data_IF_449699539048
#
_entry.id   IF_449699539048
#
_cell.length_a   1.000
_cell.length_b   1.000
_cell.length_c   1.000
_cell.angle_alpha   90.00
_cell.angle_beta   90.00
_cell.angle_gamma   90.00
#
_symmetry.space_group_name_H-M   'P 1'
#
loop_
_entity.id
_entity.type
_entity.pdbx_description
1 polymer ?
#
# COMPACT_ATOMS: atom_id res chain seq x y z
N UNK A 1 32.43 -9.75 -4.29
CA UNK A 1 31.14 -8.76 -4.17
C UNK A 1 31.85 -8.70 -5.83
N UNK A 2 30.84 -8.97 -6.61
CA UNK A 2 30.84 -8.67 -8.48
C UNK A 2 29.64 -7.50 -8.57
N UNK A 3 30.61 -6.42 -8.77
CA UNK A 3 29.69 -5.45 -8.72
C UNK A 3 28.96 -5.89 -10.08
N UNK A 4 27.72 -5.78 -10.05
CA UNK A 4 26.94 -5.81 -11.49
C UNK A 4 26.19 -4.20 -11.56
N UNK A 5 26.81 -3.81 -12.80
CA UNK A 5 26.76 -2.50 -13.50
C UNK A 5 25.03 -2.61 -13.77
N UNK A 6 24.84 -1.01 -13.32
CA UNK A 6 23.26 -0.95 -14.28
C UNK A 6 22.83 -1.41 -15.38
N UNK A 7 22.00 -2.05 -16.00
CA UNK A 7 21.47 -2.25 -17.03
C UNK A 7 20.78 -0.88 -17.56
N UNK A 8 20.99 -0.38 -18.81
CA UNK A 8 20.20 0.74 -19.07
C UNK A 8 19.26 0.92 -19.32
N UNK A 9 18.51 1.48 -18.58
CA UNK A 9 16.79 1.25 -18.42
C UNK A 9 16.10 3.09 -19.53
N UNK A 10 16.91 2.38 -20.69
CA UNK A 10 16.72 3.27 -21.72
C UNK A 10 15.65 2.47 -23.19
N UNK A 11 14.56 2.16 -22.59
CA UNK A 11 13.42 2.08 -23.14
C UNK A 11 12.22 2.73 -22.12
N UNK A 12 12.07 3.94 -23.48
CA UNK A 12 10.48 4.82 -23.36
C UNK A 12 9.60 3.32 -23.19
N UNK A 13 8.77 3.70 -22.07
CA UNK A 13 7.64 2.90 -21.65
C UNK A 13 6.33 3.52 -22.89
N UNK A 14 6.00 2.67 -23.97
CA UNK A 14 5.13 3.29 -24.92
C UNK A 14 3.90 2.66 -24.27
N UNK A 15 2.94 3.21 -23.78
CA UNK A 15 1.15 2.72 -23.27
C UNK A 15 0.85 2.14 -24.47
N UNK A 16 1.15 2.06 -25.60
CA UNK A 16 0.73 1.63 -27.02
C UNK A 16 1.22 -0.36 -26.84
N UNK A 17 2.10 -0.60 -25.98
CA UNK A 17 2.55 -1.58 -26.15
C UNK A 17 1.55 -2.64 -25.15
N UNK A 18 0.94 -2.03 -24.29
CA UNK A 18 -0.31 -2.72 -23.45
C UNK A 18 -1.05 -3.63 -24.48
N UNK A 19 -1.15 -3.99 -24.90
CA UNK A 19 -1.86 -4.25 -25.78
C UNK A 19 -3.50 -4.78 -25.40
N UNK A 20 -4.80 -5.21 -25.50
CA UNK A 20 -5.87 -5.06 -25.43
C UNK A 20 -5.68 -6.37 -24.81
N UNK A 21 -5.05 -7.65 -25.67
CA UNK A 21 -4.71 -8.89 -25.40
C UNK A 21 -4.20 -9.43 -23.77
N UNK A 22 -3.34 -8.49 -23.05
CA UNK A 22 -3.46 -8.56 -21.68
C UNK A 22 -4.65 -8.41 -20.93
N UNK A 23 -5.21 -7.33 -20.74
CA UNK A 23 -5.90 -7.27 -20.28
C UNK A 23 -7.06 -8.05 -20.44
N UNK A 24 -7.66 -8.52 -21.27
CA UNK A 24 -8.58 -9.74 -22.45
C UNK A 24 -8.10 -10.64 -21.29
N UNK A 25 -6.65 -11.20 -21.76
CA UNK A 25 -6.43 -12.61 -20.69
C UNK A 25 -6.29 -12.47 -19.44
N UNK A 26 -5.79 -11.51 -18.97
CA UNK A 26 -6.49 -11.14 -17.39
C UNK A 26 -7.32 -11.05 -16.69
N UNK A 27 -8.75 -10.71 -17.24
CA UNK A 27 -10.24 -10.85 -17.02
C UNK A 27 -11.11 -11.64 -17.80
N UNK A 28 -10.40 -12.22 -19.31
CA UNK A 28 -11.63 -13.66 -19.58
C UNK A 28 -11.16 -14.59 -19.12
N UNK A 29 -12.05 -14.69 -17.85
CA UNK A 29 -12.55 -16.60 -17.60
C UNK A 29 -13.77 -16.70 -16.62
N UNK A 30 -14.64 -16.77 -17.03
CA UNK A 30 -15.74 -17.17 -16.09
C UNK A 30 -16.13 -16.78 -14.86
N UNK A 31 -16.29 -15.67 -14.26
CA UNK A 31 -16.20 -15.76 -12.80
C UNK A 31 -18.08 -14.90 -12.51
N UNK A 32 -18.68 -15.26 -13.54
CA UNK A 32 -19.99 -15.59 -13.34
C UNK A 32 -20.83 -16.54 -12.34
N UNK A 33 -20.01 -16.67 -11.38
CA UNK A 33 -21.01 -17.21 -10.08
C UNK A 33 -21.26 -16.41 -8.58
N UNK A 34 -23.14 -16.50 -8.86
CA UNK A 34 -23.19 -15.79 -7.57
C UNK A 34 -22.71 -15.51 -6.25
N UNK A 35 -22.28 -17.25 -6.21
CA UNK A 35 -21.66 -17.37 -4.53
C UNK A 35 -21.08 -16.99 -3.95
N UNK A 36 -19.93 -16.89 -5.24
CA UNK A 36 -18.94 -15.90 -4.95
C UNK A 36 -18.76 -14.44 -4.61
N UNK A 37 -19.85 -13.81 -4.72
CA UNK A 37 -20.00 -12.32 -4.51
C UNK A 37 -20.64 -12.34 -2.86
N UNK A 38 -21.38 -13.44 -2.96
CA UNK A 38 -21.83 -13.24 -1.04
C UNK A 38 -21.16 -13.55 0.11
N UNK A 39 -19.85 -13.94 -0.15
CA UNK A 39 -18.90 -14.45 0.69
C UNK A 39 -17.61 -13.36 1.25
N UNK A 40 -18.07 -12.10 0.46
CA UNK A 40 -17.23 -10.85 0.84
C UNK A 40 -17.23 -10.75 2.16
N UNK A 41 -15.53 -9.95 2.62
CA UNK A 41 -15.50 -9.96 4.33
C UNK A 41 -16.00 -8.77 3.94
N UNK A 42 -16.78 -8.39 5.41
CA UNK A 42 -16.69 -7.01 6.09
C UNK A 42 -15.51 -6.33 6.06
N UNK A 43 -15.02 -5.30 6.01
CA UNK A 43 -14.14 -3.55 6.12
C UNK A 43 -14.48 -2.30 5.55
N UNK A 44 -16.07 -2.51 5.82
CA UNK A 44 -16.39 -1.13 5.56
C UNK A 44 -15.85 -0.06 6.80
N UNK A 45 -15.69 -0.50 8.02
CA UNK A 45 -14.62 0.29 8.84
C UNK A 45 -13.01 0.81 8.30
N UNK A 46 -12.66 0.65 6.93
CA UNK A 46 -11.36 -0.05 6.62
C UNK A 46 -11.19 1.09 5.37
N UNK A 47 -10.72 1.88 5.32
CA UNK A 47 -10.64 2.23 4.06
C UNK A 47 -8.61 2.45 3.59
N UNK A 48 -8.44 1.47 2.50
CA UNK A 48 -6.99 1.32 1.49
C UNK A 48 -7.06 2.56 1.05
N UNK A 49 -5.61 3.22 1.44
CA UNK A 49 -4.91 4.23 0.19
C UNK A 49 -3.87 3.88 -0.15
N UNK A 50 -3.54 4.40 -1.29
CA UNK A 50 -2.76 3.88 -2.44
C UNK A 50 -2.59 4.65 -3.47
N UNK A 51 -1.28 5.16 -3.17
CA UNK A 51 0.14 6.00 -4.01
C UNK A 51 -0.05 5.32 -4.83
N UNK A 52 0.03 5.62 -6.47
CA UNK A 52 0.72 5.90 -7.60
C UNK A 52 1.14 6.48 -8.46
N UNK A 53 2.07 5.92 -9.66
CA UNK A 53 2.22 5.97 -10.36
C UNK A 53 2.76 4.67 -11.55
N UNK A 54 2.24 4.46 -12.67
CA UNK A 54 2.66 3.62 -13.48
C UNK A 54 3.72 4.00 -14.44
N UNK A 55 4.78 3.24 -14.04
CA UNK A 55 6.04 3.49 -14.85
C UNK A 55 6.42 2.28 -15.89
N UNK A 56 5.77 1.17 -15.47
CA UNK A 56 6.19 -0.37 -16.17
C UNK A 56 4.80 -1.04 -16.38
N UNK A 57 4.97 -1.68 -17.40
CA UNK A 57 3.78 -3.11 -17.70
C UNK A 57 3.38 -3.70 -16.08
N UNK A 58 4.56 -4.04 -15.70
CA UNK A 58 4.36 -4.79 -14.02
C UNK A 58 3.47 -4.06 -13.29
N UNK A 59 3.78 -2.90 -12.92
CA UNK A 59 3.32 -2.00 -12.17
C UNK A 59 1.50 -1.83 -12.54
N UNK A 60 1.61 -1.76 -13.93
CA UNK A 60 0.18 -1.79 -14.69
C UNK A 60 -0.76 -3.11 -14.28
N UNK A 61 0.30 -4.15 -14.14
CA UNK A 61 -0.23 -5.71 -14.12
C UNK A 61 -0.65 -6.02 -12.44
N UNK A 62 0.04 -5.41 -12.15
CA UNK A 62 0.08 -5.79 -10.21
C UNK A 62 -0.85 -4.90 -9.56
N UNK A 63 -1.05 -3.68 -9.89
CA UNK A 63 -2.27 -2.58 -9.33
C UNK A 63 -3.38 -3.05 -9.55
N UNK A 64 -3.57 -3.95 -10.92
CA UNK A 64 -5.26 -4.19 -12.13
C UNK A 64 -5.49 -5.53 -10.59
N UNK A 65 -4.48 -6.73 -10.28
CA UNK A 65 -4.33 -7.81 -9.85
C UNK A 65 -4.90 -7.46 -8.36
N UNK A 66 -4.15 -6.41 -7.83
CA UNK A 66 -4.31 -5.61 -6.17
C UNK A 66 -5.59 -5.34 -6.59
N UNK A 67 -6.62 -4.72 -6.93
CA UNK A 67 -7.17 -4.04 -6.70
C UNK A 67 -8.66 -4.96 -6.99
N UNK A 68 -8.50 -5.91 -8.00
CA UNK A 68 -9.22 -6.88 -8.23
C UNK A 68 -8.99 -7.98 -6.94
N UNK A 69 -8.17 -7.86 -6.27
CA UNK A 69 -8.15 -8.57 -5.42
C UNK A 69 -8.83 -8.40 -3.98
N UNK A 70 -8.76 -6.84 -3.68
CA UNK A 70 -9.38 -6.38 -2.72
C UNK A 70 -11.14 -6.03 -3.24
N UNK A 71 -11.17 -5.62 -4.23
CA UNK A 71 -12.49 -5.25 -4.60
C UNK A 71 -13.51 -6.53 -4.58
N UNK A 72 -13.28 -7.65 -4.79
CA UNK A 72 -13.81 -9.17 -4.91
C UNK A 72 -13.94 -9.92 -3.05
N UNK A 73 -12.94 -9.80 -2.98
CA UNK A 73 -13.09 -10.29 -1.74
C UNK A 73 -13.70 -9.15 -0.68
N UNK A 74 -13.37 -8.31 -0.21
CA UNK A 74 -13.80 -7.00 0.46
C UNK A 74 -14.96 -6.15 0.55
N UNK A 75 -16.03 -5.68 0.83
CA UNK A 75 -16.42 -4.60 1.51
C UNK A 75 -16.00 -3.72 1.60
N UNK A 76 -15.13 -2.81 0.92
CA UNK A 76 -14.44 -1.74 2.20
C UNK A 76 -14.16 -0.62 0.77
N UNK A 77 -13.75 0.43 0.94
CA UNK A 77 -13.33 1.80 0.69
C UNK A 77 -11.62 1.36 0.06
N UNK A 78 -11.60 2.27 -0.77
CA UNK A 78 -10.16 2.33 -1.88
C UNK A 78 -10.48 3.83 -2.40
N UNK A 79 -8.96 4.13 -1.62
CA UNK A 79 -8.28 5.53 -2.38
C UNK A 79 -7.38 5.23 -3.28
N UNK A 80 -7.42 5.63 -4.47
CA UNK A 80 -6.10 5.08 -5.73
C UNK A 80 -5.43 7.03 -5.66
N UNK A 81 -4.57 7.23 -5.77
CA UNK A 81 -4.34 8.61 -6.20
C UNK A 81 -2.84 8.24 -6.83
N UNK A 82 -3.08 8.99 -8.13
CA UNK A 82 -2.08 8.56 -9.57
C UNK A 82 -1.61 9.41 -9.74
N UNK A 83 -0.31 10.03 -9.98
CA UNK A 83 0.29 11.51 -10.34
C UNK A 83 1.57 11.25 -11.70
N UNK A 84 0.90 11.29 -12.51
CA UNK A 84 1.70 11.11 -13.95
C UNK A 84 1.53 12.18 -14.47
N UNK A 85 2.45 12.21 -15.83
CA UNK A 85 1.80 13.24 -16.82
C UNK A 85 0.32 13.28 -17.92
N UNK A 86 0.17 11.78 -17.69
CA UNK A 86 -1.37 10.72 -18.32
C UNK A 86 -1.81 10.00 -17.01
N UNK A 87 -3.25 9.93 -17.30
CA UNK A 87 -3.84 8.86 -16.43
C UNK A 87 -3.40 7.50 -17.53
N UNK A 88 -2.62 6.47 -17.24
CA UNK A 88 -2.70 5.06 -17.44
C UNK A 88 -3.58 4.40 -16.82
N UNK A 89 -3.87 4.80 -15.33
CA UNK A 89 -5.50 4.29 -14.81
C UNK A 89 -6.77 4.40 -15.00
N UNK A 90 -6.75 5.28 -15.48
CA UNK A 90 -8.29 5.73 -16.41
C UNK A 90 -8.43 5.44 -17.86
N UNK A 91 -6.77 4.94 -18.45
CA UNK A 91 -7.07 4.67 -19.80
C UNK A 91 -6.56 3.04 -20.05
N UNK A 92 -6.44 2.45 -19.29
CA UNK A 92 -6.06 0.85 -19.34
C UNK A 92 -6.72 -0.37 -17.94
N UNK A 93 -6.38 0.31 -16.79
CA UNK A 93 -6.36 -0.15 -15.55
C UNK A 93 -8.03 -0.13 -15.24
N UNK A 94 -8.76 0.77 -15.65
CA UNK A 94 -10.02 1.24 -15.20
C UNK A 94 -11.34 0.16 -15.90
N UNK A 95 -11.24 0.50 -17.32
CA UNK A 95 -11.68 -0.21 -18.15
C UNK A 95 -11.86 -2.14 -17.75
N UNK A 96 -10.39 -2.09 -17.44
CA UNK A 96 -9.92 -3.64 -17.55
C UNK A 96 -10.79 -3.97 -16.33
N UNK A 97 -10.82 -3.17 -14.90
CA UNK A 97 -11.70 -3.58 -13.57
C UNK A 97 -13.08 -3.65 -14.16
N UNK A 98 -13.43 -2.54 -14.57
CA UNK A 98 -14.98 -2.67 -15.20
C UNK A 98 -15.49 -3.75 -16.06
N UNK A 99 -14.35 -4.51 -16.66
CA UNK A 99 -14.71 -5.78 -17.32
C UNK A 99 -14.47 -6.80 -16.14
N UNK A 100 -13.82 -6.76 -15.81
CA UNK A 100 -13.47 -7.78 -14.76
C UNK A 100 -14.52 -8.04 -13.26
N UNK A 101 -15.41 -6.98 -13.02
CA UNK A 101 -15.88 -6.67 -12.11
C UNK A 101 -17.43 -6.15 -12.01
N UNK A 102 -17.88 -6.72 -13.66
CA UNK A 102 -19.12 -6.59 -14.12
C UNK A 102 -20.72 -6.92 -12.77
N UNK A 103 -20.16 -7.67 -12.30
CA UNK A 103 -21.45 -8.17 -11.32
C UNK A 103 -20.93 -7.39 -9.95
N UNK A 104 -20.26 -6.29 -10.05
CA UNK A 104 -19.42 -6.10 -8.70
C UNK A 104 -19.39 -4.78 -8.42
N UNK A 105 -19.71 -4.16 -7.26
CA UNK A 105 -19.68 -2.62 -6.93
C UNK A 105 -18.85 -2.31 -7.02
N UNK A 106 -17.92 -1.51 -7.69
CA UNK A 106 -17.18 -0.63 -7.73
C UNK A 106 -17.37 0.98 -7.14
N UNK A 107 -18.34 0.90 -6.35
CA UNK A 107 -18.99 2.33 -5.69
C UNK A 107 -17.86 2.50 -4.27
N UNK A 108 -16.73 1.52 -3.56
CA UNK A 108 -15.85 1.80 -2.64
C UNK A 108 -14.54 1.97 -3.45
N UNK A 109 -14.59 2.01 -5.02
CA UNK A 109 -13.05 2.63 -5.17
C UNK A 109 -13.55 4.31 -5.74
N UNK A 110 -12.65 5.14 -5.52
CA UNK A 110 -12.24 6.39 -5.50
C UNK A 110 -10.90 6.42 -6.60
N UNK A 111 -10.82 6.98 -7.88
CA UNK A 111 -9.45 6.76 -8.62
C UNK A 111 -9.17 8.63 -8.34
N UNK A 112 -8.20 9.12 -8.05
CA UNK A 112 -8.09 10.65 -8.18
C UNK A 112 -6.86 10.68 -8.94
N UNK A 113 -6.75 11.62 -9.82
CA UNK A 113 -5.87 11.65 -10.99
C UNK A 113 -4.85 13.51 -10.61
N UNK A 114 -3.71 13.23 -10.66
CA UNK A 114 -3.08 14.70 -10.51
C UNK A 114 -2.34 14.73 -11.62
N UNK A 115 -2.10 15.67 -12.22
CA UNK A 115 -1.39 15.38 -13.78
C UNK A 115 -0.01 16.31 -12.81
N UNK A 116 1.45 16.08 -13.50
CA UNK A 116 2.35 16.19 -12.90
C UNK A 116 3.44 15.93 -14.02
N UNK A 117 4.17 16.47 -14.19
CA UNK A 117 5.54 16.40 -15.22
C UNK A 117 6.88 16.17 -14.21
N UNK A 118 6.64 16.29 -12.87
CA UNK A 118 7.81 16.12 -12.13
C UNK A 118 8.29 14.90 -12.01
N UNK A 119 9.75 14.90 -12.27
CA UNK A 119 10.25 13.33 -11.98
C UNK A 119 9.84 12.71 -11.11
N UNK A 120 10.11 13.65 -9.34
CA UNK A 120 10.28 12.81 -8.41
C UNK A 120 8.63 12.22 -7.82
N UNK A 121 8.74 11.32 -7.58
CA UNK A 121 7.20 10.69 -6.74
C UNK A 121 7.37 11.03 -5.52
N UNK A 122 6.60 11.89 -5.00
CA UNK A 122 6.60 12.43 -3.64
C UNK A 122 5.63 11.94 -2.94
N UNK A 123 5.71 10.41 -2.49
CA UNK A 123 5.04 9.10 -1.83
C UNK A 123 4.25 9.11 -0.90
N UNK A 124 4.67 10.41 0.75
CA UNK A 124 4.07 10.79 1.18
C UNK A 124 3.36 11.83 1.26
N UNK A 125 3.66 12.63 0.52
CA UNK A 125 2.46 13.99 0.37
C UNK A 125 1.58 13.30 -0.47
N UNK A 126 1.59 12.27 -1.08
CA UNK A 126 0.65 11.56 -2.03
C UNK A 126 -0.48 11.11 -1.23
N UNK A 127 0.10 10.33 0.32
CA UNK A 127 -0.22 9.59 1.08
C UNK A 127 -1.31 9.99 1.89
N UNK A 128 -0.49 11.50 2.52
CA UNK A 128 -1.35 12.29 3.50
C UNK A 128 -2.37 12.93 2.20
N UNK A 129 -2.15 13.39 0.88
CA UNK A 129 -3.48 14.09 0.19
C UNK A 129 -5.04 12.73 0.60
N UNK A 130 -4.40 11.85 0.82
CA UNK A 130 -5.82 10.72 0.90
C UNK A 130 -6.24 10.55 1.97
N UNK A 131 -4.86 10.11 3.09
CA UNK A 131 -5.48 9.89 4.48
C UNK A 131 -6.50 11.02 5.06
N UNK A 132 -6.17 12.38 4.71
CA UNK A 132 -7.17 13.37 5.03
C UNK A 132 -8.32 13.36 4.37
N UNK A 133 -8.81 12.59 3.41
CA UNK A 133 -10.02 12.29 2.55
C UNK A 133 -10.48 10.83 3.39
N UNK A 134 -9.56 10.18 4.24
CA UNK A 134 -10.40 9.27 4.99
C UNK A 134 -11.62 9.24 6.31
N UNK A 135 -12.45 8.94 6.48
CA UNK A 135 -13.88 8.74 7.42
C UNK A 135 -13.64 7.78 8.01
N UNK A 136 -13.35 6.56 7.91
CA UNK A 136 -12.89 4.95 8.17
C UNK A 136 -12.38 5.42 9.55
N UNK A 137 -12.72 4.42 10.55
CA UNK A 137 -11.96 4.84 11.96
C UNK A 137 -10.26 3.92 11.74
N UNK A 138 -10.00 2.57 10.35
CA UNK A 138 -9.27 2.50 10.26
C UNK A 138 -8.40 2.87 8.80
N UNK A 139 -7.17 3.44 8.45
CA UNK A 139 -6.69 3.34 7.33
C UNK A 139 -5.78 2.59 7.22
N UNK A 140 -5.94 1.72 5.60
CA UNK A 140 -4.69 0.90 5.40
C UNK A 140 -3.76 1.60 4.56
N UNK A 141 -2.52 2.16 4.60
CA UNK A 141 -1.56 2.44 3.82
C UNK A 141 -1.44 1.28 3.22
N UNK A 142 -0.54 1.05 2.07
CA UNK A 142 -1.19 -0.15 1.04
C UNK A 142 -0.24 0.17 -0.49
N UNK A 143 0.49 -0.42 -0.57
CA UNK A 143 1.27 -0.81 -1.96
C UNK A 143 0.02 -1.42 -2.82
N UNK A 144 0.87 -0.90 -4.46
CA UNK A 144 -0.19 -1.16 -5.53
C UNK A 144 0.21 -2.37 -6.03
N UNK A 145 1.25 -3.24 -5.19
CA UNK A 145 1.83 -4.62 -5.54
C UNK A 145 1.93 -5.53 -4.41
N UNK A 146 0.90 -5.60 -3.41
CA UNK A 146 1.07 -6.03 -2.37
C UNK A 146 -0.04 -7.12 -2.27
N UNK A 147 -0.13 -8.74 -1.69
CA UNK A 147 -1.19 -9.74 -1.57
C UNK A 147 -1.07 -10.17 0.15
N UNK A 148 -2.17 -10.28 0.87
CA UNK A 148 -2.19 -11.02 1.52
C UNK A 148 -3.11 -12.10 1.59
N UNK A 149 -2.97 -13.24 2.98
CA UNK A 149 -4.14 -13.94 3.46
C UNK A 149 -5.48 -13.58 3.33
N UNK A 150 -5.99 -13.75 2.67
CA UNK A 150 -8.05 -13.00 3.34
C UNK A 150 -8.21 -12.50 4.47
N UNK A 151 -7.72 -13.76 5.31
CA UNK A 151 -8.09 -13.61 6.65
C UNK A 151 -6.66 -12.45 7.41
N UNK A 152 -5.79 -12.19 6.67
CA UNK A 152 -4.98 -11.13 7.32
C UNK A 152 -5.69 -9.88 7.37
N UNK A 153 -6.44 -8.91 6.62
CA UNK A 153 -7.26 -8.10 6.61
C UNK A 153 -8.41 -7.62 7.84
N UNK A 154 -9.56 -8.61 7.86
CA UNK A 154 -9.65 -8.33 8.99
C UNK A 154 -9.57 -8.42 10.40
N UNK A 155 -8.53 -9.79 10.37
CA UNK A 155 -7.94 -9.52 11.53
C UNK A 155 -7.04 -8.44 12.19
N UNK A 156 -6.16 -7.29 11.31
CA UNK A 156 -5.86 -6.10 11.42
C UNK A 156 -6.81 -5.41 11.70
N UNK A 157 -7.83 -5.12 11.04
CA UNK A 157 -8.67 -4.09 11.26
C UNK A 157 -9.80 -4.63 12.76
N UNK A 158 -9.65 -5.96 13.15
CA UNK A 158 -10.55 -6.26 14.17
C UNK A 158 -9.33 -5.90 15.61
N UNK A 159 -7.73 -6.35 15.46
CA UNK A 159 -7.36 -5.94 16.66
C UNK A 159 -7.26 -4.75 16.93
N UNK A 160 -7.44 -3.44 15.86
CA UNK A 160 -7.30 -2.16 16.32
C UNK A 160 -8.89 -1.51 16.82
N UNK A 161 -9.77 -1.93 16.30
CA UNK A 161 -11.24 -1.30 16.23
C UNK A 161 -11.79 -2.71 17.93
N UNK A 162 -11.47 -3.61 18.30
CA UNK A 162 -11.76 -4.40 19.12
C UNK A 162 -10.57 -5.01 20.49
N UNK A 163 -9.25 -4.46 20.10
CA UNK A 163 -8.22 -4.97 21.10
C UNK A 163 -8.36 -6.36 20.55
N UNK A 164 -6.62 -6.69 21.52
CA UNK A 164 -6.14 -7.92 21.57
C UNK A 164 -6.14 -8.33 23.46
N UNK A 165 -7.03 -9.30 23.43
CA UNK A 165 -6.94 -9.71 25.03
C UNK A 165 -6.13 -10.33 25.49
N UNK A 166 -5.49 -10.02 26.65
CA UNK A 166 -4.20 -10.80 27.27
C UNK A 166 -3.09 -10.56 26.74
N UNK A 167 -3.00 -9.59 25.51
CA UNK A 167 -2.00 -9.30 25.04
C UNK A 167 -0.38 -8.40 25.94
N UNK A 168 -0.91 -7.86 26.74
CA UNK A 168 0.10 -7.50 27.70
C UNK A 168 -0.09 -7.75 28.88
N UNK A 169 -1.23 -7.79 29.28
CA UNK A 169 -1.57 -7.91 30.83
C UNK A 169 -2.77 -8.55 30.73
N UNK A 170 -2.84 -9.78 31.54
CA UNK A 170 -3.53 -10.80 31.99
C UNK A 170 -5.19 -10.33 32.27
N UNK A 171 -6.26 -10.67 31.35
CA UNK A 171 -7.76 -10.21 31.62
C UNK A 171 -7.74 -8.88 30.80
N UNK A 172 -7.18 -8.34 30.61
CA UNK A 172 -7.00 -6.69 29.72
C UNK A 172 -6.51 -6.52 28.07
N UNK A 173 -7.99 -5.80 27.54
CA UNK A 173 -7.72 -5.26 25.97
C UNK A 173 -6.54 -4.50 25.54
N UNK A 174 -5.71 -4.85 24.89
CA UNK A 174 -4.66 -3.62 24.44
C UNK A 174 -4.93 -3.38 23.15
N UNK A 175 -5.21 -2.18 22.64
CA UNK A 175 -5.38 -1.77 20.95
C UNK A 175 -4.56 -1.13 20.67
N UNK A 176 -3.68 -1.82 19.75
CA UNK A 176 -2.59 -1.37 18.55
C UNK A 176 -2.85 0.06 17.93
N UNK A 177 -2.16 0.86 17.90
CA UNK A 177 -2.39 1.97 17.13
C UNK A 177 -1.92 1.88 15.75
N UNK A 178 -0.73 0.70 15.53
CA UNK A 178 -0.41 0.38 14.45
C UNK A 178 -0.65 -0.96 14.09
N UNK A 179 -0.85 -1.67 12.84
CA UNK A 179 -0.57 -3.31 13.01
C UNK A 179 -0.24 -3.61 11.47
N UNK A 180 0.92 -4.23 11.75
CA UNK A 180 1.61 -5.15 10.49
C UNK A 180 0.94 -6.62 10.26
N UNK A 181 0.34 -6.31 8.96
CA UNK A 181 -0.73 -7.56 8.99
C UNK A 181 0.63 -8.67 8.49
N UNK A 182 1.82 -8.65 8.56
CA UNK A 182 2.42 -9.81 7.97
C UNK A 182 4.01 -9.91 9.00
N UNK A 183 4.29 -11.16 8.85
CA UNK A 183 5.15 -11.45 9.92
C UNK A 183 7.22 -10.63 9.92
N UNK A 184 8.32 -11.01 9.78
CA UNK A 184 9.73 -10.98 9.56
C UNK A 184 9.99 -11.81 8.72
N UNK A 185 11.42 -11.47 7.68
CA UNK A 185 11.80 -12.40 7.20
C UNK A 185 10.89 -13.51 6.20
N UNK A 186 11.08 -14.48 6.28
CA UNK A 186 10.49 -15.69 5.62
C UNK A 186 8.99 -15.32 5.43
N UNK A 187 8.44 -14.55 6.38
CA UNK A 187 6.90 -14.35 6.22
C UNK A 187 6.74 -13.17 4.89
N UNK A 188 7.93 -12.57 4.01
CA UNK A 188 7.79 -11.77 3.54
C UNK A 188 8.23 -12.27 2.17
N UNK A 189 7.39 -12.41 0.68
CA UNK A 189 7.93 -13.52 -0.17
C UNK A 189 7.71 -12.17 -1.18
N UNK A 190 8.92 -12.50 -1.57
CA UNK A 190 8.98 -11.71 -3.20
C UNK A 190 9.03 -12.85 -4.01
N UNK A 191 7.77 -12.10 -4.96
CA UNK A 191 7.69 -12.83 -5.96
C UNK A 191 7.67 -12.45 -7.69
N UNK A 192 8.59 -13.10 -7.92
CA UNK A 192 8.47 -13.06 -9.67
C UNK A 192 7.56 -13.30 -10.86
N UNK A 193 6.60 -12.92 -11.00
CA UNK A 193 5.16 -13.53 -11.95
C UNK A 193 5.44 -13.18 -12.76
N UNK A 194 4.68 -13.98 -13.82
CA UNK A 194 4.64 -13.83 -15.04
C UNK A 194 2.38 -13.53 -15.13
N UNK A 195 1.92 -13.30 -16.63
CA UNK A 195 1.03 -12.81 -16.67
C UNK A 195 0.06 -14.35 -15.98
N UNK A 196 0.58 -15.49 -17.16
CA UNK A 196 0.16 -16.81 -16.77
C UNK A 196 -0.30 -16.97 -15.24
N UNK A 197 0.86 -16.85 -14.22
CA UNK A 197 0.70 -17.32 -12.94
C UNK A 197 -0.29 -16.09 -12.44
N UNK A 198 -0.38 -14.85 -12.46
CA UNK A 198 -1.44 -13.57 -12.45
C UNK A 198 -2.49 -14.29 -12.38
N UNK A 199 -3.00 -14.93 -13.90
CA UNK A 199 -4.38 -14.85 -14.27
C UNK A 199 -4.80 -16.44 -14.05
N UNK A 200 -3.71 -17.20 -13.71
CA UNK A 200 -3.90 -18.43 -12.65
C UNK A 200 -4.36 -18.33 -11.50
N UNK A 201 -3.68 -17.26 -10.72
CA UNK A 201 -4.45 -16.83 -9.33
C UNK A 201 -5.95 -16.03 -9.13
N UNK A 202 -6.27 -15.35 -10.02
CA UNK A 202 -7.14 -14.63 -9.93
C UNK A 202 -8.45 -16.09 -10.14
N UNK A 203 -8.10 -16.64 -11.54
CA UNK A 203 -8.92 -17.85 -11.93
C UNK A 203 -9.37 -19.47 -10.63
N UNK A 204 -8.31 -19.19 -10.30
CA UNK A 204 -8.26 -19.99 -9.09
C UNK A 204 -8.50 -19.61 -7.63
N UNK A 205 -9.67 -18.41 -7.83
CA UNK A 205 -10.44 -17.86 -7.01
C UNK A 205 -9.37 -17.38 -5.42
N UNK A 206 -8.58 -17.00 -5.91
CA UNK A 206 -6.95 -16.13 -5.46
C UNK A 206 -6.54 -17.06 -4.57
N UNK A 207 -5.89 -18.27 -4.81
CA UNK A 207 -5.44 -19.76 -4.23
C UNK A 207 -3.84 -19.14 -4.54
N UNK A 208 -3.31 -18.68 -2.96
CA UNK A 208 -1.71 -18.56 -3.15
C UNK A 208 -0.85 -19.64 -3.37
N UNK A 209 -1.34 -21.06 -3.89
CA UNK A 209 -0.38 -21.78 -3.93
C UNK A 209 0.07 -21.79 -5.47
N UNK A 210 -0.74 -20.90 -6.30
CA UNK A 210 -0.20 -20.65 -7.78
C UNK A 210 1.17 -20.09 -7.02
N UNK A 211 1.84 -19.59 -6.34
CA UNK A 211 2.95 -18.54 -6.10
C UNK A 211 3.72 -19.53 -5.29
N UNK A 212 3.89 -20.95 -6.28
CA UNK A 212 4.96 -21.59 -5.41
C UNK A 212 6.65 -20.61 -5.31
N UNK A 213 6.54 -20.54 -6.20
CA UNK A 213 8.27 -19.57 -6.53
C UNK A 213 8.60 -18.18 -6.08
N UNK A 214 9.02 -18.41 -4.86
CA UNK A 214 9.29 -17.33 -4.55
C UNK A 214 10.39 -16.81 -3.57
N UNK A 215 10.92 -15.78 -3.19
CA UNK A 215 12.55 -15.76 -2.55
C UNK A 215 11.90 -14.80 -1.21
N UNK A 216 12.56 -15.01 -0.29
CA UNK A 216 12.78 -13.80 0.83
C UNK A 216 12.86 -12.35 0.98
N UNK A 217 12.38 -11.72 1.07
CA UNK A 217 12.96 -10.50 1.27
C UNK A 217 12.06 -9.77 3.07
N UNK A 218 13.00 -9.13 3.52
CA UNK A 218 12.71 -8.21 4.64
C UNK A 218 12.67 -6.72 4.13
N UNK A 219 11.97 -6.05 3.97
CA UNK A 219 11.11 -4.62 3.65
C UNK A 219 10.99 -4.19 5.11
N UNK A 220 11.00 -5.05 6.13
CA UNK A 220 11.08 -4.48 7.53
C UNK A 220 9.57 -3.83 7.60
N UNK A 221 9.32 -2.73 7.25
CA UNK A 221 8.29 -1.55 7.97
C UNK A 221 7.09 -1.21 6.43
N UNK A 222 7.85 -1.75 4.84
CA UNK A 222 6.92 -1.34 4.06
C UNK A 222 5.99 -2.47 3.77
N UNK A 223 5.43 -2.59 2.84
CA UNK A 223 4.30 -2.93 1.93
C UNK A 223 2.98 -2.59 2.33
N UNK A 224 2.63 -2.69 3.65
CA UNK A 224 0.96 -2.05 4.04
C UNK A 224 0.89 -2.56 5.39
N UNK A 225 0.13 -0.91 6.22
CA UNK A 225 -0.07 -0.98 7.49
C UNK A 225 -1.27 -0.68 7.94
N UNK A 226 -2.33 -1.35 8.72
CA UNK A 226 -3.51 -0.68 9.16
C UNK A 226 -3.26 0.32 10.40
N UNK A 227 -3.75 1.58 10.23
CA UNK A 227 -3.59 2.13 11.19
C UNK A 227 -4.75 2.51 12.03
N UNK A 228 -5.16 2.97 13.35
CA UNK A 228 -6.00 4.19 13.60
C UNK A 228 -6.08 5.41 12.97
N UNK A 229 -6.84 5.47 12.75
CA UNK A 229 -7.00 6.74 11.45
C UNK A 229 -6.96 7.90 12.32
N UNK A 230 -7.16 8.05 13.45
CA UNK A 230 -7.25 9.68 14.20
C UNK A 230 -5.75 9.63 15.30
N UNK A 231 -5.14 8.37 15.52
CA UNK A 231 -3.99 8.18 15.85
C UNK A 231 -2.81 8.93 14.34
N UNK A 232 -3.49 8.19 13.26
CA UNK A 232 -2.52 8.35 12.36
C UNK A 232 -2.48 9.91 11.78
N UNK A 233 -3.96 10.55 11.58
CA UNK A 233 -3.89 12.12 11.88
C UNK A 233 -2.83 12.91 12.63
N UNK A 234 -3.32 12.72 13.96
CA UNK A 234 -3.10 13.25 15.19
C UNK A 234 -1.34 12.98 15.71
N UNK A 235 -0.65 12.15 14.93
CA UNK A 235 0.94 12.06 14.64
C UNK A 235 1.30 12.64 13.71
N UNK A 236 0.65 13.56 12.96
CA UNK A 236 0.99 13.78 11.52
C UNK A 236 0.77 13.11 10.25
N UNK A 237 -0.05 12.03 9.77
CA UNK A 237 0.16 11.29 8.91
C UNK A 237 1.55 10.72 8.72
N UNK A 238 1.93 10.76 6.98
CA UNK A 238 3.32 10.77 6.70
C UNK A 238 4.34 11.91 6.80
N UNK A 239 5.93 11.32 6.83
CA UNK A 239 6.20 13.06 7.46
C UNK A 239 6.93 13.46 5.79
N UNK A 240 6.32 14.51 5.22
CA UNK A 240 6.66 15.04 3.82
C UNK A 240 8.04 15.77 3.89
N UNK A 241 8.65 15.70 4.68
CA UNK A 241 10.15 15.85 4.51
C UNK A 241 10.86 14.65 4.03
N UNK A 242 10.61 13.56 3.95
CA UNK A 242 11.51 12.45 3.41
C UNK A 242 10.28 12.40 2.16
N UNK A 243 11.47 12.64 0.98
CA UNK A 243 11.22 12.96 -0.46
C UNK A 243 11.14 11.85 -1.19
N UNK A 244 10.24 11.47 -2.21
CA UNK A 244 10.27 9.96 -2.93
C UNK A 244 10.30 8.52 -2.09
N UNK A 245 11.63 7.77 -2.17
CA UNK A 245 11.77 6.76 -1.37
C UNK A 245 12.73 6.46 -0.46
N UNK A 246 12.75 6.16 0.81
CA UNK A 246 14.00 5.82 1.35
C UNK A 246 13.62 6.93 2.91
N UNK A 247 13.61 5.43 4.22
CA UNK A 247 13.70 5.89 5.78
C UNK A 247 12.08 6.05 6.08
N UNK A 248 11.23 7.05 4.65
CA UNK A 248 9.95 6.67 5.50
C UNK A 248 9.20 5.75 6.51
N UNK A 249 9.65 4.72 5.96
CA UNK A 249 8.92 3.56 6.61
C UNK A 249 9.50 3.21 8.29
N UNK A 250 10.49 3.16 7.89
CA UNK A 250 11.56 3.45 9.45
C UNK A 250 11.06 4.43 10.38
N UNK A 251 11.07 5.70 10.00
CA UNK A 251 10.60 6.68 10.29
C UNK A 251 9.44 6.56 11.10
N UNK A 252 8.57 6.12 10.34
CA UNK A 252 7.20 5.77 10.72
C UNK A 252 6.42 5.04 11.89
N UNK A 253 7.75 3.71 11.77
CA UNK A 253 7.67 2.78 12.35
C UNK A 253 8.44 3.15 13.96
N UNK A 254 9.21 4.04 13.94
CA UNK A 254 9.85 4.43 15.34
C UNK A 254 8.73 5.40 16.19
N UNK A 255 8.04 6.37 14.80
CA UNK A 255 7.37 7.34 15.82
C UNK A 255 6.20 6.83 16.22
N UNK A 256 5.72 5.87 15.65
CA UNK A 256 4.43 5.08 16.81
C UNK A 256 4.76 3.99 17.45
N UNK A 257 6.15 3.57 17.75
CA UNK A 257 6.39 2.79 18.61
C UNK A 257 6.61 3.90 19.85
N UNK A 258 7.64 4.76 19.52
CA UNK A 258 8.24 5.43 20.46
C UNK A 258 7.25 6.59 21.49
N UNK A 259 5.75 6.82 20.99
CA UNK A 259 4.62 7.79 20.90
C UNK A 259 3.78 7.08 21.71
N UNK A 260 3.57 6.06 21.54
CA UNK A 260 2.05 5.20 21.69
C UNK A 260 2.55 3.86 22.03
N UNK A 261 3.73 3.19 21.98
CA UNK A 261 4.19 2.04 22.61
C UNK A 261 2.79 1.03 22.28
N UNK A 262 1.99 1.13 20.98
CA UNK A 262 0.89 0.23 20.40
C UNK A 262 1.33 0.35 19.19
N UNK A 263 2.38 -0.59 19.21
CA UNK A 263 2.40 -1.51 17.50
C UNK A 263 2.52 -2.71 17.44
N UNK A 264 1.87 -3.40 16.67
CA UNK A 264 1.63 -4.71 16.66
C UNK A 264 2.23 -5.50 15.09
N UNK A 265 2.20 -7.03 15.40
CA UNK A 265 2.51 -7.41 13.98
C UNK A 265 2.08 -8.77 14.11
N UNK A 266 1.40 -9.31 13.08
CA UNK A 266 1.19 -10.33 12.89
C UNK A 266 2.22 -11.32 12.14
N UNK A 267 1.81 -12.81 12.47
CA UNK A 267 2.97 -14.34 11.60
C UNK A 267 2.39 -14.50 10.77
N UNK A 268 2.09 -13.47 9.67
CA UNK A 268 1.11 -14.14 8.34
C UNK A 268 1.96 -13.73 7.39
N UNK A 269 1.79 -14.71 6.51
CA UNK A 269 2.51 -13.82 4.84
C UNK A 269 2.15 -12.35 4.04
N UNK A 270 3.05 -12.25 3.91
CA UNK A 270 3.34 -11.19 2.61
C UNK A 270 3.45 -11.41 1.51
N UNK A 271 2.81 -11.32 0.28
CA UNK A 271 3.37 -11.49 -1.25
C UNK A 271 3.60 -10.21 -1.51
N UNK A 272 4.92 -9.63 -2.19
CA UNK A 272 5.39 -8.66 -2.74
C UNK A 272 5.52 -9.03 -4.66
N UNK A 273 4.97 -8.26 -5.38
CA UNK A 273 4.64 -8.76 -6.86
C UNK A 273 5.80 -7.70 -7.18
N UNK A 274 6.96 -8.30 -7.97
CA UNK A 274 7.68 -8.17 -8.98
C UNK A 274 7.81 -7.22 -9.73
N UNK A 275 8.57 -6.35 -9.87
CA UNK A 275 8.45 -5.11 -11.04
C UNK A 275 9.69 -4.56 -11.13
N UNK A 276 9.36 -3.98 -12.26
CA UNK A 276 11.33 -3.22 -12.88
C UNK A 276 11.29 -2.30 -11.75
N UNK A 277 12.81 -1.85 -11.00
CA UNK A 277 12.43 -0.47 -10.38
C UNK A 277 12.61 0.71 -11.14
N UNK A 278 11.93 1.80 -10.51
CA UNK A 278 11.84 3.49 -11.43
C UNK A 278 13.15 3.98 -11.53
N UNK A 279 13.36 4.87 -11.79
CA UNK A 279 14.38 6.00 -12.13
C UNK A 279 14.36 6.55 -9.99
N UNK A 280 13.27 6.56 -9.64
CA UNK A 280 12.69 6.93 -8.24
C UNK A 280 13.39 5.89 -6.87
N UNK A 281 13.87 5.10 -7.42
CA UNK A 281 14.14 3.77 -6.45
C UNK A 281 15.28 4.23 -5.49
N UNK A 282 15.48 3.50 -4.42
CA UNK A 282 16.16 3.77 -3.26
C UNK A 282 18.07 4.06 -3.79
N UNK A 283 18.51 3.56 -4.87
CA UNK A 283 19.87 3.63 -5.35
C UNK A 283 19.91 5.02 -6.35
N UNK A 284 18.73 5.56 -6.69
CA UNK A 284 18.44 6.69 -7.57
C UNK A 284 17.79 7.72 -7.40
N UNK A 285 17.25 7.94 -6.32
CA UNK A 285 16.73 8.92 -5.32
C UNK A 285 17.34 9.79 -4.95
N UNK A 286 17.65 11.10 -5.74
CA UNK A 286 18.48 12.48 -5.62
C UNK A 286 18.39 12.87 -4.22
N UNK A 287 17.16 12.51 -3.29
CA UNK A 287 16.90 12.39 -1.78
C UNK A 287 17.53 12.04 -0.88
N UNK A 288 17.40 11.18 -1.35
CA UNK A 288 17.91 9.75 -0.16
C UNK A 288 18.95 10.12 0.90
N UNK A 289 20.01 10.84 0.72
CA UNK A 289 21.11 11.89 2.01
C UNK A 289 20.26 12.77 2.27
N UNK A 290 19.99 13.71 1.99
CA UNK A 290 18.36 14.75 2.81
C UNK A 290 17.35 13.52 3.55
N UNK A 291 16.73 12.42 3.12
CA UNK A 291 16.13 11.48 3.95
C UNK A 291 16.96 10.97 4.84
N UNK A 292 17.89 10.71 4.61
CA UNK A 292 19.24 9.90 6.03
C UNK A 292 19.11 10.98 6.83
N UNK A 293 19.28 11.92 6.46
CA UNK A 293 19.88 13.47 7.46
C UNK A 293 18.53 13.07 8.71
N UNK A 294 17.66 13.73 7.87
CA UNK A 294 16.31 13.96 8.65
C UNK A 294 15.64 12.68 9.50
N UNK A 295 15.91 11.29 8.98
CA UNK A 295 15.86 10.46 9.65
C UNK A 295 16.97 10.00 10.94
N UNK A 296 18.06 10.12 10.72
CA UNK A 296 18.64 10.45 11.68
C UNK A 296 18.38 10.96 13.17
N UNK A 297 17.82 12.21 12.35
CA UNK A 297 17.78 13.50 13.30
C UNK A 297 16.75 13.11 14.31
N UNK A 298 15.30 12.82 13.62
CA UNK A 298 14.01 12.09 14.29
C UNK A 298 14.77 11.00 15.18
N UNK A 299 15.34 10.07 14.80
CA UNK A 299 15.38 8.99 15.43
C UNK A 299 16.61 9.41 16.89
N UNK A 300 17.26 10.63 17.07
CA UNK A 300 17.84 10.90 17.97
C UNK A 300 17.08 11.89 19.27
N UNK A 301 15.53 12.21 18.89
CA UNK A 301 14.54 12.79 19.75
C UNK A 301 14.27 11.73 20.88
N UNK A 302 13.96 12.20 21.77
CA UNK A 302 13.07 11.94 22.69
C UNK A 302 11.71 11.82 22.42
N UNK A 303 10.83 11.03 23.44
CA UNK A 303 9.45 11.10 23.01
C UNK A 303 8.95 12.16 23.08
N UNK A 304 8.99 12.72 23.72
CA UNK A 304 8.54 14.31 24.18
C UNK A 304 8.97 15.81 22.72
N UNK A 305 10.16 15.20 22.60
CA UNK A 305 10.81 16.17 21.90
C UNK A 305 10.31 15.76 19.99
N UNK A 306 10.11 14.43 20.20
CA UNK A 306 9.07 13.85 18.96
C UNK A 306 7.68 14.02 18.78
N UNK A 307 6.94 14.38 20.08
CA UNK A 307 5.52 14.97 20.12
C UNK A 307 5.38 16.23 19.37
N UNK A 308 6.86 16.77 19.66
CA UNK A 308 6.08 18.72 20.09
C UNK A 308 6.50 18.82 18.17
N UNK A 309 7.52 17.79 17.35
CA UNK A 309 7.97 17.91 16.87
C UNK A 309 6.89 18.27 15.10
N UNK A 310 5.68 16.77 15.63
CA UNK A 310 4.82 16.56 14.55
C UNK A 310 3.63 17.15 15.37
N UNK A 311 3.35 17.69 16.28
CA UNK A 311 2.69 19.42 16.62
C UNK A 311 3.07 20.02 16.02
N UNK A 312 3.96 20.55 15.62
CA UNK A 312 4.32 22.14 15.38
C UNK A 312 5.16 21.96 13.76
N UNK A 313 5.02 20.56 12.98
CA UNK A 313 5.64 20.71 11.56
C UNK A 313 4.70 21.04 10.69
N UNK A 314 5.35 22.11 9.91
CA UNK A 314 4.24 22.89 9.15
C UNK A 314 3.35 21.83 7.90
N UNK A 315 3.53 21.02 7.26
CA UNK A 315 2.77 20.48 6.75
C UNK A 315 1.51 19.64 7.65
N UNK A 316 1.73 19.31 8.53
CA UNK A 316 0.88 18.56 9.56
C UNK A 316 0.16 19.41 10.14
N UNK A 317 0.37 20.23 10.62
CA UNK A 317 -0.55 21.98 10.83
C UNK A 317 -1.37 22.19 9.59
N UNK A 318 -0.90 22.49 8.50
CA UNK A 318 -1.90 22.90 7.24
C UNK A 318 -2.69 21.85 7.25
N UNK A 319 -2.15 20.52 7.60
CA UNK A 319 -3.26 19.17 6.96
C UNK A 319 -4.01 19.14 8.18
N UNK A 320 -4.25 20.09 9.59
CA UNK A 320 -5.07 19.62 10.62
C UNK A 320 -5.87 20.96 10.41
N UNK A 321 -5.25 22.17 9.37
CA UNK A 321 -6.41 23.25 9.30
C UNK A 321 -8.01 22.69 8.38
N UNK A 322 -7.19 21.79 7.34
CA UNK A 322 -8.15 21.73 6.63
C UNK A 322 -9.58 21.06 7.05
N UNK A 323 -10.93 21.79 7.39
CA UNK A 323 -11.96 20.51 7.62
C UNK A 323 -12.27 19.63 7.07
N UNK A 324 -12.68 18.74 7.78
CA UNK A 324 -13.30 17.01 7.69
C UNK A 324 -14.67 17.75 6.99
N UNK A 325 -14.46 16.96 5.63
CA UNK A 325 -15.86 17.31 4.88
C UNK A 325 -16.71 16.49 5.30
#
# INVERSE_FOLDING_TARGET
MTEHAPEQLDAEFQVDKLTPDLVSKIVRQDITQPEILSQRWDLEDCTFIIPLRIETRDRMRNILVTLIYLLRNFNTKVIVKEVDKESIFKQSVLPALEEACEDFRMEGLTHIFEQSDEYTFHRTKIINDMLWMVDTPVTCNYDCDVLLPKTSYPYAVNMIMNGVEGARVEGEKWYPKVVYPYGRGRYQAQLHTSDEEVTKFINSKFDFEVFNKWRPYDAKFGFCQFFDTKTYKELGGENEGFISYGYEDDERHYRFAMITDAVARMDERVFHLEHARSKNSWFNNPHIEGNRKLWEKLKSCKKEELKFYYENVGYAKERRAIPVA
#
